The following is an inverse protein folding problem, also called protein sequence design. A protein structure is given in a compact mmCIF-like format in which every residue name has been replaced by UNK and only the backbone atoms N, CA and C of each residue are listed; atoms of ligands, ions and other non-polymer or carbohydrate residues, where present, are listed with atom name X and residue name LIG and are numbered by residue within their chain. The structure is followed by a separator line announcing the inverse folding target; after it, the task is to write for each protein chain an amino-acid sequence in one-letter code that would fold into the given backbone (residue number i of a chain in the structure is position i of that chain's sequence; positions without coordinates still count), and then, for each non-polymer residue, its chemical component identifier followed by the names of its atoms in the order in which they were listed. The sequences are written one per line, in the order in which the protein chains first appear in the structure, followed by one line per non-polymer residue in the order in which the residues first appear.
data_IF_547354893366
#
_entry.id   IF_547354893366
#
_cell.length_a   1.000
_cell.length_b   1.000
_cell.length_c   1.000
_cell.angle_alpha   90.00
_cell.angle_beta   90.00
_cell.angle_gamma   90.00
#
_symmetry.space_group_name_H-M   'P 1'
#
loop_
_entity.id
_entity.type
_entity.pdbx_description
1 polymer ?
#
# COMPACT_ATOMS: atom_id res chain seq x y z
N UNK A 1 -21.02 63.70 -56.98
CA UNK A 1 -20.53 62.40 -57.21
C UNK A 1 -20.15 61.23 -56.13
N UNK A 2 -20.83 61.00 -54.96
CA UNK A 2 -19.97 60.40 -53.52
C UNK A 2 -19.83 58.60 -54.25
N UNK A 3 -18.73 57.89 -54.41
CA UNK A 3 -18.91 56.79 -54.28
C UNK A 3 -18.68 56.09 -52.96
N UNK A 4 -19.72 55.05 -52.84
CA UNK A 4 -20.35 54.26 -51.50
C UNK A 4 -19.56 53.38 -51.70
N UNK A 5 -18.00 52.36 -51.06
CA UNK A 5 -17.26 51.83 -51.12
C UNK A 5 -18.21 50.59 -49.82
N UNK A 6 -19.06 49.70 -49.88
CA UNK A 6 -19.16 48.48 -49.01
C UNK A 6 -18.01 47.59 -48.82
N UNK A 7 -17.62 47.83 -47.87
CA UNK A 7 -16.70 46.89 -47.22
C UNK A 7 -17.30 46.02 -47.06
N UNK A 8 -17.75 44.06 -47.37
CA UNK A 8 -17.61 43.03 -47.12
C UNK A 8 -16.38 42.77 -45.89
N UNK A 9 -17.17 42.41 -44.80
CA UNK A 9 -15.83 41.70 -43.90
C UNK A 9 -16.46 40.26 -44.03
N UNK A 10 -15.32 39.25 -44.22
CA UNK A 10 -15.49 37.88 -44.32
C UNK A 10 -15.17 37.29 -42.80
N UNK A 11 -16.06 36.73 -42.11
CA UNK A 11 -16.02 36.22 -40.62
C UNK A 11 -15.45 34.97 -41.05
N UNK A 12 -14.19 34.17 -40.68
CA UNK A 12 -13.73 33.05 -40.89
C UNK A 12 -14.39 32.50 -39.35
N UNK A 13 -15.59 31.43 -39.53
CA UNK A 13 -15.62 30.51 -38.44
C UNK A 13 -14.32 29.37 -38.05
N UNK A 14 -13.40 29.78 -37.17
CA UNK A 14 -12.62 28.40 -36.64
C UNK A 14 -13.70 27.41 -36.32
N UNK A 15 -13.82 26.33 -36.84
CA UNK A 15 -14.61 25.36 -36.32
C UNK A 15 -13.20 24.69 -35.10
N UNK A 16 -12.92 24.72 -34.14
CA UNK A 16 -12.42 24.24 -33.03
C UNK A 16 -12.59 22.66 -33.55
N UNK A 17 -11.88 21.76 -33.64
CA UNK A 17 -11.89 20.46 -33.77
C UNK A 17 -11.43 19.79 -32.32
N UNK A 18 -12.29 19.89 -31.23
CA UNK A 18 -11.65 19.44 -29.91
C UNK A 18 -11.03 17.97 -29.87
N UNK A 19 -10.19 18.13 -30.22
CA UNK A 19 -9.40 16.37 -30.34
C UNK A 19 -9.55 15.47 -28.98
N UNK A 20 -10.36 14.86 -28.81
CA UNK A 20 -10.66 14.06 -28.02
C UNK A 20 -9.28 13.40 -27.29
N UNK A 21 -8.65 13.73 -25.67
CA UNK A 21 -7.62 13.35 -25.87
C UNK A 21 -7.24 11.40 -25.40
N UNK A 22 -6.32 11.04 -26.18
CA UNK A 22 -6.17 9.60 -26.62
C UNK A 22 -6.69 8.73 -25.98
N UNK A 23 -7.43 7.79 -25.89
CA UNK A 23 -7.94 7.05 -25.23
C UNK A 23 -6.55 6.40 -25.00
N UNK A 24 -6.30 6.40 -23.49
CA UNK A 24 -5.03 5.66 -22.82
C UNK A 24 -5.65 4.07 -22.53
N UNK A 25 -5.28 3.51 -23.72
CA UNK A 25 -6.32 1.87 -23.62
C UNK A 25 -4.98 1.13 -22.80
N UNK A 26 -5.86 1.08 -20.84
CA UNK A 26 -4.97 0.34 -20.21
C UNK A 26 -4.14 -0.73 -20.49
N UNK A 27 -3.55 -1.36 -20.10
CA UNK A 27 -2.44 -2.41 -20.42
C UNK A 27 -3.12 -3.85 -20.24
N UNK A 28 -4.36 -3.59 -19.70
CA UNK A 28 -5.94 -4.98 -19.35
C UNK A 28 -6.05 -5.58 -20.65
N UNK A 29 -5.57 -6.19 -21.48
CA UNK A 29 -6.00 -7.56 -22.22
C UNK A 29 -7.46 -8.14 -21.77
N UNK A 30 -7.87 -8.88 -22.53
CA UNK A 30 -9.16 -9.50 -22.67
C UNK A 30 -9.38 -10.76 -21.26
N UNK A 31 -7.98 -11.15 -21.40
CA UNK A 31 -8.00 -12.47 -20.29
C UNK A 31 -8.13 -12.07 -19.20
N UNK A 32 -7.13 -10.69 -18.84
CA UNK A 32 -6.41 -10.28 -17.58
C UNK A 32 -8.08 -9.57 -17.16
N UNK A 33 -9.11 -8.83 -18.06
CA UNK A 33 -10.21 -8.15 -17.35
C UNK A 33 -11.08 -9.51 -17.07
N UNK A 34 -11.44 -10.21 -17.96
CA UNK A 34 -12.19 -11.19 -17.51
C UNK A 34 -11.49 -12.45 -16.14
N UNK A 35 -10.34 -11.97 -15.94
CA UNK A 35 -9.97 -12.62 -14.96
C UNK A 35 -10.40 -12.08 -13.32
N UNK A 36 -10.07 -10.26 -13.50
CA UNK A 36 -10.53 -9.23 -12.52
C UNK A 36 -11.92 -9.47 -12.20
N UNK A 37 -12.68 -9.39 -13.47
CA UNK A 37 -14.25 -9.67 -13.47
C UNK A 37 -14.87 -10.73 -12.63
N UNK A 38 -14.50 -11.75 -12.89
CA UNK A 38 -14.53 -13.08 -12.20
C UNK A 38 -14.33 -13.30 -10.63
N UNK A 39 -12.98 -12.32 -10.48
CA UNK A 39 -12.21 -12.56 -8.84
C UNK A 39 -13.32 -12.03 -8.42
N UNK A 40 -13.85 -10.95 -8.89
CA UNK A 40 -14.60 -9.58 -7.88
C UNK A 40 -16.41 -9.95 -7.69
N UNK A 41 -16.59 -10.91 -9.18
CA UNK A 41 -17.81 -11.62 -8.84
C UNK A 41 -17.98 -12.88 -7.84
N UNK A 42 -16.71 -13.67 -7.91
CA UNK A 42 -16.87 -15.23 -6.77
C UNK A 42 -16.70 -14.01 -5.05
N UNK A 43 -15.72 -13.17 -5.41
CA UNK A 43 -16.06 -12.35 -4.10
C UNK A 43 -17.10 -12.03 -3.31
N UNK A 44 -17.99 -11.42 -4.35
CA UNK A 44 -19.48 -10.49 -4.01
C UNK A 44 -20.44 -12.30 -3.89
N UNK A 45 -20.38 -13.26 -4.51
CA UNK A 45 -21.23 -14.38 -4.66
C UNK A 45 -21.30 -15.08 -3.30
N UNK A 46 -20.01 -14.70 -2.83
CA UNK A 46 -19.35 -15.72 -1.32
C UNK A 46 -18.71 -16.68 -1.29
N UNK A 47 -17.88 -16.45 -2.22
CA UNK A 47 -16.89 -17.30 -2.38
C UNK A 47 -15.32 -16.69 -2.74
N UNK A 48 -15.20 -15.71 -1.51
CA UNK A 48 -14.19 -15.10 -1.32
C UNK A 48 -12.70 -15.14 -1.74
N UNK A 49 -12.59 -16.89 -1.20
CA UNK A 49 -11.18 -17.83 -1.51
C UNK A 49 -10.86 -18.07 -2.92
N UNK A 50 -11.86 -17.90 -3.66
CA UNK A 50 -11.59 -18.12 -5.26
C UNK A 50 -11.24 -16.51 -6.01
N UNK A 51 -12.02 -15.81 -5.56
CA UNK A 51 -11.73 -14.33 -5.86
C UNK A 51 -10.44 -13.84 -5.25
N UNK A 52 -9.92 -14.31 -4.31
CA UNK A 52 -8.58 -13.86 -3.54
C UNK A 52 -7.33 -14.52 -4.40
N UNK A 53 -7.77 -16.00 -5.23
CA UNK A 53 -6.64 -16.89 -5.55
C UNK A 53 -6.33 -15.85 -6.89
N UNK A 54 -7.60 -15.47 -7.98
CA UNK A 54 -7.72 -14.74 -9.18
C UNK A 54 -7.36 -13.56 -8.93
N UNK A 55 -7.76 -12.91 -8.06
CA UNK A 55 -6.80 -11.57 -7.91
C UNK A 55 -5.29 -11.45 -7.58
N UNK A 56 -4.97 -12.44 -6.69
CA UNK A 56 -3.43 -12.37 -6.32
C UNK A 56 -2.81 -12.61 -7.43
N UNK A 57 -3.52 -14.00 -8.47
CA UNK A 57 -2.09 -13.83 -9.68
C UNK A 57 -2.44 -13.06 -10.63
N UNK A 58 -3.30 -12.32 -11.12
CA UNK A 58 -3.78 -11.04 -11.73
C UNK A 58 -2.63 -10.11 -10.88
N UNK A 59 -2.46 -9.63 -9.85
CA UNK A 59 -1.26 -8.77 -9.54
C UNK A 59 -0.13 -9.13 -9.45
N UNK A 60 0.32 -10.31 -9.20
CA UNK A 60 1.66 -10.98 -9.59
C UNK A 60 1.80 -10.75 -11.26
N UNK A 61 0.86 -10.90 -12.04
CA UNK A 61 1.43 -11.33 -13.48
C UNK A 61 1.55 -9.13 -14.00
N UNK A 62 0.83 -8.56 -13.20
CA UNK A 62 0.83 -7.11 -13.69
C UNK A 62 1.42 -6.36 -13.35
N UNK A 63 2.15 -6.77 -11.58
CA UNK A 63 2.73 -5.94 -10.80
C UNK A 63 2.16 -4.79 -10.12
N UNK A 64 0.79 -4.71 -9.83
CA UNK A 64 -0.44 -3.85 -9.54
C UNK A 64 -0.44 -3.15 -8.20
N UNK A 65 -0.16 -2.70 -7.29
CA UNK A 65 -0.35 -2.35 -6.18
C UNK A 65 -1.62 -2.43 -5.58
N UNK A 66 -2.28 -2.05 -6.52
CA UNK A 66 -3.96 -1.95 -5.76
C UNK A 66 -4.72 -3.33 -6.05
N UNK A 67 -4.11 -4.21 -6.80
CA UNK A 67 -4.66 -5.83 -7.02
C UNK A 67 -3.98 -6.61 -6.25
N UNK A 68 -2.77 -6.01 -5.24
CA UNK A 68 -2.49 -6.83 -4.36
C UNK A 68 -3.13 -6.40 -3.21
N UNK A 69 -3.34 -5.15 -2.92
CA UNK A 69 -3.95 -4.59 -1.43
C UNK A 69 -5.37 -5.00 -1.71
N UNK A 70 -6.09 -5.15 -3.08
CA UNK A 70 -7.59 -5.94 -2.76
C UNK A 70 -7.52 -7.20 -3.11
N UNK A 71 -6.51 -8.35 -3.19
CA UNK A 71 -6.59 -9.53 -2.70
C UNK A 71 -5.99 -9.64 -1.35
N UNK A 72 -5.41 -8.83 -0.47
CA UNK A 72 -5.01 -8.78 1.00
C UNK A 72 -6.44 -8.75 1.91
N UNK A 73 -6.98 -7.70 1.27
CA UNK A 73 -8.45 -6.95 1.99
C UNK A 73 -9.15 -8.15 1.71
N UNK A 74 -9.59 -8.89 0.83
CA UNK A 74 -10.63 -9.78 0.91
C UNK A 74 -9.82 -11.34 1.60
N UNK A 75 -8.72 -11.29 1.51
CA UNK A 75 -8.02 -12.02 2.41
C UNK A 75 -8.70 -11.95 3.97
N UNK A 76 -8.39 -10.72 4.26
CA UNK A 76 -8.88 -10.10 5.14
C UNK A 76 -10.31 -10.36 5.90
N UNK A 77 -11.36 -10.06 4.99
CA UNK A 77 -13.02 -10.04 5.19
C UNK A 77 -13.26 -11.54 5.08
N UNK A 78 -12.26 -12.09 4.56
CA UNK A 78 -12.57 -13.92 5.15
C UNK A 78 -11.97 -14.33 5.84
N UNK A 79 -11.66 -13.55 6.84
CA UNK A 79 -10.76 -13.98 8.45
C UNK A 79 -9.47 -14.98 8.49
N UNK A 80 -9.07 -15.00 6.89
CA UNK A 80 -7.71 -16.04 6.68
C UNK A 80 -6.81 -15.18 6.85
N UNK A 81 -6.15 -14.26 7.37
CA UNK A 81 -5.11 -13.91 8.36
C UNK A 81 -3.76 -14.37 7.69
N UNK A 82 -3.59 -16.10 7.73
CA UNK A 82 -2.21 -16.50 6.89
C UNK A 82 -2.63 -15.95 5.17
N UNK A 83 -3.71 -16.12 4.37
CA UNK A 83 -3.56 -15.68 2.93
C UNK A 83 -3.55 -14.65 2.66
N UNK A 84 -3.60 -13.02 3.68
CA UNK A 84 -3.52 -12.05 3.78
C UNK A 84 -2.16 -12.20 4.01
N UNK A 85 -1.80 -12.64 4.56
CA UNK A 85 0.19 -12.75 5.11
C UNK A 85 0.40 -13.19 3.48
N UNK A 86 0.35 -14.12 2.84
CA UNK A 86 0.74 -14.54 1.82
C UNK A 86 0.63 -13.62 0.65
N UNK A 87 -0.28 -12.56 0.54
CA UNK A 87 -0.86 -11.72 -0.33
C UNK A 87 0.20 -10.51 -0.02
N UNK A 88 0.59 -9.91 1.00
CA UNK A 88 1.48 -9.11 1.64
C UNK A 88 3.09 -9.42 1.05
N UNK A 89 3.23 -10.63 1.24
CA UNK A 89 4.86 -11.07 1.18
C UNK A 89 4.62 -11.53 -0.69
N UNK A 90 3.86 -11.87 -1.75
CA UNK A 90 4.02 -11.60 -2.61
C UNK A 90 4.03 -10.11 -3.44
N UNK A 91 3.52 -9.37 -2.49
CA UNK A 91 3.02 -7.88 -3.03
C UNK A 91 4.74 -7.59 -2.55
N UNK A 92 5.47 -7.32 -1.46
CA UNK A 92 6.63 -7.24 -1.25
C UNK A 92 7.68 -8.10 -2.21
N UNK A 93 7.79 -8.81 -2.12
CA UNK A 93 8.30 -9.38 -3.57
C UNK A 93 8.76 -9.17 -4.85
N UNK A 94 7.34 -8.66 -5.35
CA UNK A 94 6.39 -7.68 -6.61
C UNK A 94 7.33 -6.28 -6.49
N UNK A 95 6.92 -5.79 -5.71
CA UNK A 95 7.40 -4.29 -5.23
C UNK A 95 7.67 -4.08 -4.15
N UNK A 96 9.52 -4.22 -4.49
CA UNK A 96 10.04 -3.91 -2.56
C UNK A 96 10.02 -3.11 -2.28
N UNK A 97 9.82 -1.69 -3.10
CA UNK A 97 9.60 -0.32 -2.27
C UNK A 97 8.46 -0.03 -2.05
N UNK A 98 7.27 -0.99 -2.16
CA UNK A 98 5.99 -0.76 -1.51
C UNK A 98 5.76 0.08 -0.39
N UNK A 99 5.86 0.71 0.51
CA UNK A 99 5.55 1.16 2.14
C UNK A 99 3.67 0.18 2.44
N UNK A 100 2.78 0.64 1.54
CA UNK A 100 1.86 0.01 1.66
C UNK A 100 2.24 -1.67 2.15
N UNK A 101 2.81 -2.21 1.38
CA UNK A 101 2.98 -3.56 1.81
C UNK A 101 3.66 -3.79 2.86
N UNK A 102 4.88 -3.19 3.53
CA UNK A 102 5.28 -2.97 4.60
C UNK A 102 4.12 -3.15 5.85
N UNK A 103 3.73 -1.79 5.51
CA UNK A 103 2.17 -1.70 6.46
C UNK A 103 1.66 -2.52 6.82
N UNK A 104 0.81 -2.88 5.75
CA UNK A 104 0.25 -4.55 5.93
C UNK A 104 0.53 -5.76 6.16
N UNK A 105 1.97 -5.90 5.81
CA UNK A 105 2.97 -6.82 6.43
C UNK A 105 2.65 -6.83 8.25
N UNK A 106 2.94 -5.84 8.43
CA UNK A 106 3.11 -5.59 10.01
C UNK A 106 1.82 -6.03 10.34
N UNK A 107 0.90 -5.03 10.02
CA UNK A 107 -0.51 -5.00 10.76
C UNK A 107 -1.12 -6.64 10.95
N UNK A 108 -1.02 -7.53 9.64
CA UNK A 108 -1.25 -8.67 10.00
C UNK A 108 -0.51 -9.28 10.59
N UNK A 109 0.69 -9.47 10.88
CA UNK A 109 1.99 -10.74 11.29
C UNK A 109 0.82 -9.61 13.37
N UNK A 110 0.99 -8.90 13.66
CA UNK A 110 0.14 -8.49 14.64
C UNK A 110 -1.05 -8.77 14.83
N UNK A 111 -1.93 -9.04 14.04
CA UNK A 111 -3.31 -9.13 14.13
C UNK A 111 -2.87 -11.17 14.94
N UNK A 112 -2.21 -11.56 13.64
CA UNK A 112 -1.84 -13.51 14.14
C UNK A 112 -1.21 -13.49 15.22
N UNK A 113 -0.75 -12.19 15.78
CA UNK A 113 0.00 -12.34 17.34
C UNK A 113 1.76 -13.32 17.39
N UNK A 114 2.15 -13.18 16.22
CA UNK A 114 3.61 -13.02 15.12
C UNK A 114 4.20 -11.72 15.31
N UNK A 115 4.45 -11.44 17.05
CA UNK A 115 5.18 -10.37 17.38
C UNK A 115 6.56 -10.42 17.11
N UNK A 116 7.57 -11.44 17.11
CA UNK A 116 9.03 -11.49 16.81
C UNK A 116 8.85 -11.18 15.39
N UNK A 117 7.92 -11.75 14.28
CA UNK A 117 8.34 -11.42 13.04
C UNK A 117 7.45 -9.87 12.77
N UNK A 118 6.61 -9.46 13.77
CA UNK A 118 6.50 -8.01 13.26
C UNK A 118 7.64 -6.93 13.73
N UNK A 119 8.22 -7.38 14.59
CA UNK A 119 9.71 -6.80 15.03
C UNK A 119 10.82 -6.49 13.90
N UNK A 120 10.64 -7.99 13.29
CA UNK A 120 11.62 -7.75 11.84
C UNK A 120 11.37 -6.96 10.72
N UNK A 121 9.69 -7.28 10.65
CA UNK A 121 9.30 -6.55 9.62
C UNK A 121 9.33 -5.09 9.83
N UNK A 122 9.09 -4.97 10.95
CA UNK A 122 9.20 -3.34 11.25
C UNK A 122 11.03 -2.64 10.99
N UNK A 123 11.57 -3.70 11.50
CA UNK A 123 13.22 -3.34 11.32
C UNK A 123 13.65 -3.25 10.18
N UNK A 124 12.95 -4.29 9.08
CA UNK A 124 13.64 -4.31 7.41
C UNK A 124 12.79 -2.56 6.58
N UNK A 125 11.68 -2.52 7.14
CA UNK A 125 10.57 -1.41 6.40
C UNK A 125 11.92 -0.08 7.16
N UNK A 126 12.45 0.06 8.29
CA UNK A 126 12.69 1.55 8.93
C UNK A 126 14.02 1.26 8.30
N UNK A 127 14.35 0.66 8.03
CA UNK A 127 16.02 0.57 6.77
C UNK A 127 15.60 1.08 5.84
N UNK A 128 14.56 0.38 5.17
CA UNK A 128 14.08 1.13 3.83
C UNK A 128 13.85 2.59 3.89
N UNK A 129 13.40 3.72 4.68
CA UNK A 129 13.29 4.70 4.82
C UNK A 129 13.69 5.65 4.73
N UNK A 130 13.77 6.91 4.38
CA UNK A 130 14.60 7.98 4.24
C UNK A 130 14.94 8.18 5.81
N UNK A 131 15.93 9.04 5.99
CA UNK A 131 16.23 9.17 7.16
C UNK A 131 15.27 10.28 8.25
N UNK A 132 14.84 11.25 6.99
CA UNK A 132 13.87 12.00 7.53
C UNK A 132 12.22 11.97 8.00
N UNK A 133 12.42 10.19 7.21
CA UNK A 133 11.07 9.76 7.84
C UNK A 133 10.86 8.50 8.89
N UNK A 134 11.84 8.64 8.81
CA UNK A 134 12.04 7.01 9.98
C UNK A 134 11.51 7.77 11.61
N UNK A 135 11.83 9.20 11.80
CA UNK A 135 11.41 9.59 13.13
C UNK A 135 10.02 9.77 13.51
N UNK A 136 9.02 9.84 12.76
CA UNK A 136 7.86 9.56 12.47
C UNK A 136 7.16 8.48 12.25
N UNK A 137 8.08 7.07 11.63
CA UNK A 137 7.48 5.92 11.43
C UNK A 137 7.71 5.27 13.09
N UNK A 138 9.06 5.22 13.75
CA UNK A 138 9.48 5.33 14.92
C UNK A 138 8.36 5.77 16.06
N UNK A 139 7.97 7.08 16.00
CA UNK A 139 6.91 7.49 17.37
C UNK A 139 5.60 6.99 16.67
N UNK A 140 4.74 6.63 15.70
CA UNK A 140 4.24 6.05 15.44
C UNK A 140 3.65 4.53 16.21
N UNK A 141 5.26 3.77 16.56
CA UNK A 141 4.95 2.33 16.85
C UNK A 141 4.53 1.98 17.90
N UNK A 142 4.24 2.74 19.23
CA UNK A 142 3.26 2.63 20.06
C UNK A 142 2.03 2.40 19.85
N UNK A 143 1.38 3.49 18.85
CA UNK A 143 0.58 2.93 17.83
C UNK A 143 -0.16 1.75 17.47
N UNK A 144 0.76 1.12 16.82
CA UNK A 144 0.93 0.03 16.32
C UNK A 144 0.56 -1.57 17.11
N UNK A 145 1.92 -1.39 17.80
CA UNK A 145 1.74 -2.41 19.15
C UNK A 145 0.95 -2.05 20.50
N UNK A 146 0.02 -1.31 20.31
CA UNK A 146 -0.92 -1.18 21.50
C UNK A 146 -1.63 -2.75 22.08
N UNK A 147 -1.94 -3.11 20.70
CA UNK A 147 -3.02 -4.62 20.72
C UNK A 147 -2.22 -5.54 21.17
N UNK A 148 -0.79 -5.95 21.58
CA UNK A 148 -0.08 -6.76 21.42
C UNK A 148 -0.79 -7.28 23.08
N UNK A 149 -0.96 -8.19 23.49
CA UNK A 149 -0.97 -8.74 24.86
C UNK A 149 0.05 -9.18 25.65
N UNK A 150 1.24 -9.65 25.14
CA UNK A 150 2.46 -9.13 26.03
C UNK A 150 2.94 -8.39 25.67
N UNK A 151 2.91 -7.16 26.96
CA UNK A 151 3.70 -5.78 26.44
C UNK A 151 4.71 -5.99 26.94
N UNK A 152 5.73 -6.62 27.63
CA UNK A 152 7.26 -6.81 27.79
C UNK A 152 7.93 -7.78 26.52
N UNK A 153 6.98 -8.90 25.85
CA UNK A 153 7.31 -8.98 24.36
C UNK A 153 7.64 -7.78 23.57
N UNK A 154 6.68 -7.03 23.53
CA UNK A 154 6.45 -6.01 22.19
C UNK A 154 7.44 -4.94 22.51
N UNK A 155 8.11 -4.58 23.92
CA UNK A 155 8.57 -4.04 24.26
C UNK A 155 10.37 -4.10 24.13
N UNK A 156 10.27 -5.07 24.22
CA UNK A 156 11.96 -6.11 23.97
C UNK A 156 11.79 -6.28 22.17
N UNK A 157 11.10 -6.45 21.61
CA UNK A 157 11.20 -7.00 20.13
C UNK A 157 10.93 -5.16 19.30
N UNK A 158 10.24 -4.14 19.84
CA UNK A 158 10.52 -3.07 18.96
C UNK A 158 11.63 -2.26 19.60
N UNK A 159 12.40 -2.69 21.22
CA UNK A 159 14.20 -2.71 21.04
C UNK A 159 15.07 -2.70 20.08
N UNK A 160 14.84 -4.44 20.25
CA UNK A 160 15.36 -5.01 19.10
C UNK A 160 15.44 -4.38 17.31
N UNK A 161 14.32 -3.84 16.79
CA UNK A 161 13.96 -3.55 15.46
C UNK A 161 14.57 -2.10 15.77
N UNK A 162 14.14 -1.29 16.65
CA UNK A 162 15.23 0.51 17.09
C UNK A 162 16.18 0.31 16.93
N UNK A 163 17.29 -0.91 17.36
CA UNK A 163 18.59 -0.80 17.83
C UNK A 163 19.31 0.14 16.52
N UNK A 164 19.48 0.31 15.27
CA UNK A 164 20.01 1.15 14.35
C UNK A 164 19.57 2.38 14.78
N UNK A 165 18.12 2.59 14.64
CA UNK A 165 17.62 4.41 15.22
C UNK A 165 18.49 4.49 16.61
N UNK A 166 18.66 3.91 17.56
CA UNK A 166 19.46 4.40 18.64
C UNK A 166 20.72 4.98 18.47
N UNK A 167 21.51 4.48 17.59
CA UNK A 167 23.14 4.42 16.88
C UNK A 167 22.39 5.87 16.39
N UNK A 168 21.71 6.16 15.65
CA UNK A 168 21.62 7.74 14.72
C UNK A 168 21.33 8.65 15.46
N UNK A 169 22.30 9.97 15.13
CA UNK A 169 21.96 11.18 15.96
C UNK A 169 20.69 11.68 16.05
N UNK A 170 20.44 11.40 14.38
CA UNK A 170 18.46 12.00 13.96
C UNK A 170 17.72 11.25 14.44
N UNK A 171 17.68 9.82 14.74
CA UNK A 171 16.15 9.27 15.23
C UNK A 171 16.22 8.77 16.75
N UNK A 172 17.64 8.98 17.31
CA UNK A 172 18.07 8.29 18.40
C UNK A 172 16.92 8.42 19.40
N UNK A 173 16.94 10.41 19.67
CA UNK A 173 15.96 10.70 20.93
C UNK A 173 14.47 10.29 20.87
N UNK A 174 13.92 10.54 19.46
CA UNK A 174 12.59 9.31 19.38
C UNK A 174 12.63 7.57 19.39
N UNK A 175 13.56 7.49 18.94
CA UNK A 175 13.53 5.46 19.59
C UNK A 175 13.55 5.83 21.08
N UNK A 176 14.46 6.85 21.95
CA UNK A 176 14.44 5.90 23.46
C UNK A 176 13.07 6.84 23.82
N UNK A 177 12.58 7.58 23.34
CA UNK A 177 11.04 8.06 23.75
C UNK A 177 10.22 7.01 23.45
N UNK A 178 10.24 6.81 22.02
CA UNK A 178 9.39 5.32 21.94
C UNK A 178 9.35 3.66 23.08
N UNK A 179 10.93 3.51 23.00
CA UNK A 179 10.64 2.25 23.82
C UNK A 179 10.58 2.81 25.44
N UNK A 180 10.84 3.80 25.97
CA UNK A 180 10.26 4.37 26.76
C UNK A 180 9.10 3.86 27.31
N UNK A 181 8.79 4.43 26.39
CA UNK A 181 7.05 4.83 26.11
C UNK A 181 6.42 3.03 26.29
N UNK A 182 6.49 2.25 25.66
CA UNK A 182 6.44 0.73 25.14
C UNK A 182 6.78 -0.36 26.12
N UNK A 183 7.65 0.93 27.54
CA UNK A 183 8.05 0.04 28.80
C UNK A 183 7.30 0.55 29.93
N UNK A 184 6.75 1.62 29.86
CA UNK A 184 5.95 2.37 30.97
C UNK A 184 4.34 1.63 31.01
N UNK A 185 3.56 1.42 29.55
CA UNK A 185 2.32 0.60 29.24
C UNK A 185 2.66 -0.61 29.52
#
# INVERSE_FOLDING_TARGET
MKHWISSFALVWATTGVCAEPPVQNSNLNAVLFYQLLLGELSAQTGEPAAGFSLLLDAARKTKNEALFQRATELALQSRSGEAALQATKSWKSSLPESQEANRYTLQILLALNRVEEAGRALKASLAELPVKEQSAAIGSVPRVFNRVQDRNLAAKVVEQALSLAIQNPETAATAWTTIGRMKRD
#
